data_IF_264194179160
#
_entry.id   IF_264194179160
#
_cell.length_a   1.000
_cell.length_b   1.000
_cell.length_c   1.000
_cell.angle_alpha   90.00
_cell.angle_beta   90.00
_cell.angle_gamma   90.00
#
_symmetry.space_group_name_H-M   'P 1'
#
loop_
_entity.id
_entity.type
_entity.pdbx_description
1 polymer ?
#
# COMPACT_ATOMS: atom_id res chain seq x y z
N UNK A 1 9.51 10.10 -1.40
CA UNK A 1 9.30 9.91 -2.54
C UNK A 1 8.80 8.41 -3.06
N UNK A 2 9.40 7.49 -2.59
CA UNK A 2 8.80 6.11 -2.85
C UNK A 2 7.71 6.01 -2.28
N UNK A 3 7.07 6.43 -1.08
CA UNK A 3 5.64 6.44 -1.25
C UNK A 3 4.94 7.33 -1.26
N UNK A 4 5.13 8.20 -1.64
CA UNK A 4 4.19 9.35 -2.97
C UNK A 4 3.77 9.04 -4.30
N UNK A 5 4.98 8.24 -4.58
CA UNK A 5 4.74 7.69 -6.12
C UNK A 5 3.33 6.00 -6.01
N UNK A 6 3.90 5.42 -5.28
CA UNK A 6 3.11 4.27 -4.62
C UNK A 6 1.88 4.32 -4.63
N UNK A 7 1.52 5.50 -3.61
CA UNK A 7 0.46 5.86 -3.17
C UNK A 7 -0.83 6.41 -3.44
N UNK A 8 0.01 7.14 -4.81
CA UNK A 8 -0.16 7.62 -5.84
C UNK A 8 -1.39 6.83 -7.01
N UNK A 9 -0.11 5.93 -7.11
CA UNK A 9 -0.50 4.71 -8.44
C UNK A 9 -1.59 3.92 -7.85
N UNK A 10 -1.83 3.25 -6.62
CA UNK A 10 -2.44 1.87 -6.02
C UNK A 10 -2.88 2.32 -5.32
N UNK A 11 -3.36 3.92 -4.52
CA UNK A 11 -4.53 3.92 -3.89
C UNK A 11 -4.00 3.88 -2.34
N UNK A 12 -4.67 3.77 -1.04
CA UNK A 12 -5.01 3.50 -0.05
C UNK A 12 -5.83 4.00 0.78
N UNK A 13 -5.47 3.68 2.20
CA UNK A 13 -6.46 4.38 3.44
C UNK A 13 -6.53 5.82 3.03
N UNK A 14 -7.67 6.99 3.22
CA UNK A 14 -7.61 7.84 3.39
C UNK A 14 -8.97 8.53 4.14
N UNK A 15 -8.63 8.74 5.51
CA UNK A 15 -8.83 9.66 6.05
C UNK A 15 -9.98 10.87 5.84
N UNK A 16 -11.04 10.46 6.44
CA UNK A 16 -12.22 11.45 6.52
C UNK A 16 -11.78 13.46 6.75
N UNK A 17 -10.86 13.77 7.34
CA UNK A 17 -10.36 15.02 7.29
C UNK A 17 -8.59 14.97 6.84
N UNK A 18 -8.76 15.87 6.17
CA UNK A 18 -7.19 16.85 5.95
C UNK A 18 -6.29 16.28 6.74
N UNK A 19 -6.83 16.75 8.30
CA UNK A 19 -5.52 16.42 9.37
C UNK A 19 -5.61 15.57 10.13
N UNK A 20 -6.43 14.48 9.83
CA UNK A 20 -5.93 12.96 10.25
C UNK A 20 -5.29 12.47 9.08
N UNK A 21 -5.48 12.55 7.89
CA UNK A 21 -4.75 12.30 6.68
C UNK A 21 -2.94 12.93 6.64
N UNK A 22 -2.47 13.62 7.26
CA UNK A 22 -1.22 14.19 7.83
C UNK A 22 -1.09 13.61 8.98
N UNK A 23 -1.82 13.45 10.28
CA UNK A 23 -1.35 12.97 11.26
C UNK A 23 -0.57 11.20 10.67
N UNK A 24 -1.27 11.01 10.29
CA UNK A 24 -1.60 9.38 10.00
C UNK A 24 0.01 9.13 8.44
N UNK A 25 0.05 10.12 7.89
CA UNK A 25 1.49 9.93 7.10
C UNK A 25 3.06 10.43 7.69
N UNK A 26 2.39 11.45 8.93
CA UNK A 26 3.61 11.58 9.68
C UNK A 26 3.96 10.38 10.48
N UNK A 27 3.21 10.04 11.49
CA UNK A 27 3.11 8.68 12.20
C UNK A 27 3.66 7.59 11.37
N UNK A 28 3.47 7.55 10.36
CA UNK A 28 3.94 6.41 9.23
C UNK A 28 5.45 6.38 8.75
N UNK A 29 5.31 7.73 8.59
CA UNK A 29 7.17 8.30 8.22
C UNK A 29 7.98 7.77 9.58
N UNK A 30 7.48 8.83 10.68
CA UNK A 30 8.28 8.11 11.95
C UNK A 30 8.57 6.49 12.10
N UNK A 31 7.03 5.90 11.88
CA UNK A 31 7.39 4.42 12.36
C UNK A 31 8.52 3.82 11.43
N UNK A 32 8.63 4.41 10.34
CA UNK A 32 9.29 4.05 8.94
C UNK A 32 10.94 4.09 9.65
N UNK A 33 11.17 4.86 9.82
CA UNK A 33 12.64 6.23 10.14
C UNK A 33 13.05 5.56 11.29
N UNK A 34 12.45 5.24 12.32
CA UNK A 34 13.04 4.87 13.68
C UNK A 34 12.05 3.63 14.11
N UNK A 35 11.37 3.47 14.24
CA UNK A 35 10.73 2.00 15.14
C UNK A 35 11.32 0.70 13.88
N UNK A 36 10.57 0.80 13.25
CA UNK A 36 11.25 -0.57 12.29
C UNK A 36 11.99 -0.89 11.73
N UNK A 37 13.28 0.13 11.68
CA UNK A 37 14.68 -0.48 10.93
C UNK A 37 15.51 -0.91 12.36
N UNK A 38 14.62 -1.02 13.54
CA UNK A 38 15.45 -1.60 14.75
C UNK A 38 15.09 -2.92 15.14
N UNK A 39 14.21 -3.49 13.90
CA UNK A 39 13.88 -4.40 13.53
C UNK A 39 14.67 -5.26 12.50
N UNK A 40 16.18 -6.27 13.15
CA UNK A 40 16.54 -6.80 12.57
C UNK A 40 15.80 -8.06 11.49
N UNK A 41 16.11 -7.67 10.26
CA UNK A 41 15.57 -9.02 9.28
C UNK A 41 16.86 -9.59 8.48
N UNK A 42 17.72 -10.23 8.15
CA UNK A 42 17.90 -11.08 7.30
C UNK A 42 17.97 -10.91 6.03
N UNK A 43 18.64 -10.75 4.86
CA UNK A 43 18.64 -9.86 3.72
C UNK A 43 17.07 -11.04 2.67
N UNK A 44 17.55 -12.77 2.84
CA UNK A 44 16.47 -13.41 2.45
C UNK A 44 15.32 -13.02 2.77
N UNK A 45 14.88 -12.65 4.15
CA UNK A 45 13.72 -12.71 4.46
C UNK A 45 13.24 -11.36 4.11
N UNK A 46 13.48 -10.46 4.06
CA UNK A 46 13.24 -9.03 3.32
C UNK A 46 13.38 -9.22 2.08
N UNK A 47 14.03 -9.98 1.22
CA UNK A 47 13.14 -10.27 -0.47
C UNK A 47 12.06 -11.17 -0.23
N UNK A 48 11.92 -12.12 0.80
CA UNK A 48 10.49 -12.92 0.49
C UNK A 48 9.28 -12.23 0.58
N UNK A 49 9.51 -11.48 1.95
CA UNK A 49 8.74 -10.20 2.47
C UNK A 49 8.20 -9.57 0.81
N UNK A 50 8.98 -8.54 0.67
CA UNK A 50 9.11 -7.74 -0.32
C UNK A 50 8.64 -8.45 -1.78
N UNK A 51 9.01 -9.84 -2.28
CA UNK A 51 7.71 -10.26 -3.09
C UNK A 51 6.60 -10.75 -2.68
N UNK A 52 5.86 -11.44 -1.51
CA UNK A 52 5.27 -11.13 -1.02
C UNK A 52 4.22 -9.74 -0.73
N UNK A 53 4.75 -8.52 -1.01
CA UNK A 53 3.99 -7.23 -0.98
C UNK A 53 3.84 -7.23 -2.21
N UNK A 54 4.60 -7.37 -3.77
CA UNK A 54 4.65 -7.53 -4.89
C UNK A 54 3.43 -8.28 -5.18
N UNK A 55 3.01 -9.26 -4.95
CA UNK A 55 1.95 -10.21 -5.11
C UNK A 55 0.38 -9.88 -4.13
N UNK A 56 0.41 -8.95 -3.33
CA UNK A 56 -0.65 -8.29 -2.58
C UNK A 56 -0.96 -7.33 -3.09
N UNK A 57 0.00 -6.38 -3.55
CA UNK A 57 -0.82 -4.99 -4.57
C UNK A 57 -0.53 -5.59 -6.14
N UNK A 58 -0.42 -6.55 -6.91
CA UNK A 58 -0.49 -7.16 -7.87
C UNK A 58 -2.42 -7.47 -7.90
N UNK A 59 -2.38 -8.26 -6.50
CA UNK A 59 -3.70 -8.72 -6.60
C UNK A 59 -5.05 -7.38 -6.25
N UNK A 60 -4.21 -6.66 -5.02
CA UNK A 60 -5.12 -5.62 -4.83
C UNK A 60 -5.17 -4.17 -5.22
N UNK A 61 -4.61 -3.80 -6.19
CA UNK A 61 -4.53 -2.55 -6.36
C UNK A 61 -4.83 -2.31 -7.68
N UNK A 62 -5.30 -1.26 -7.81
CA UNK A 62 -5.73 -0.07 -7.17
C UNK A 62 -6.91 -0.32 -6.75
N UNK A 63 -6.58 0.36 -5.53
CA UNK A 63 -8.32 -0.02 -5.24
C UNK A 63 -8.53 1.83 -4.80
N UNK A 64 -9.97 2.03 -5.07
CA UNK A 64 -10.74 2.96 -5.25
C UNK A 64 -11.20 3.52 -4.24
N UNK A 65 -11.02 4.34 -3.43
CA UNK A 65 -11.82 5.23 -2.29
C UNK A 65 -13.38 5.06 -3.31
N UNK A 66 -14.45 5.47 -2.16
CA UNK A 66 -15.92 5.32 -2.21
C UNK A 66 -15.83 7.38 -2.73
N UNK A 67 -15.09 8.16 -1.84
CA UNK A 67 -15.03 9.74 -2.57
C UNK A 67 -14.52 10.07 -3.56
N UNK A 68 -13.84 8.83 -4.38
CA UNK A 68 -12.85 8.99 -5.98
C UNK A 68 -14.12 8.98 -7.49
N UNK A 69 -14.17 9.83 -8.12
CA UNK A 69 -14.94 8.66 -9.20
C UNK A 69 -14.42 7.91 -10.25
N UNK A 70 -15.30 7.12 -10.27
CA UNK A 70 -14.87 5.70 -10.55
C UNK A 70 -13.77 6.02 -11.97
N UNK A 71 -12.48 5.12 -11.54
CA UNK A 71 -11.26 4.95 -12.89
C UNK A 71 -12.24 4.61 -13.69
N UNK A 72 -11.64 4.48 -14.73
CA UNK A 72 -12.21 4.03 -16.06
C UNK A 72 -11.32 2.38 -15.86
N UNK A 73 -11.79 1.58 -16.82
CA UNK A 73 -10.98 0.50 -16.68
C UNK A 73 -9.53 -0.12 -17.06
N UNK A 74 -9.56 1.21 -18.71
CA UNK A 74 -7.89 1.26 -18.68
C UNK A 74 -6.98 1.79 -17.45
N UNK A 75 -7.53 2.91 -17.04
CA UNK A 75 -6.61 3.65 -15.83
C UNK A 75 -6.43 3.00 -14.65
N UNK A 76 -7.56 1.67 -14.99
CA UNK A 76 -7.04 1.10 -13.06
C UNK A 76 -5.97 0.11 -13.88
N UNK A 77 -5.87 -0.27 -14.76
CA UNK A 77 -4.80 -1.68 -15.40
C UNK A 77 -4.01 -0.83 -15.28
N UNK A 78 -3.22 0.70 -16.11
CA UNK A 78 -2.64 1.23 -15.86
C UNK A 78 -1.54 1.60 -14.46
N UNK A 79 -2.36 2.12 -13.72
CA UNK A 79 -2.17 1.99 -12.60
C UNK A 79 -1.79 0.99 -11.71
N UNK A 80 -2.34 -0.05 -12.06
CA UNK A 80 -2.27 -1.59 -11.61
C UNK A 80 -0.25 -2.00 -12.17
N UNK A 81 -0.37 -1.27 -13.23
CA UNK A 81 0.83 -2.13 -13.80
C UNK A 81 2.49 -1.26 -13.17
N UNK A 82 1.57 0.24 -12.59
CA UNK A 82 2.65 1.26 -12.88
C UNK A 82 2.92 1.17 -11.47
N UNK A 83 1.94 0.67 -10.51
CA UNK A 83 2.08 0.23 -9.37
C UNK A 83 3.38 -1.00 -8.83
N UNK A 84 3.05 -1.85 -9.56
CA UNK A 84 3.35 -3.20 -9.75
C UNK A 84 4.75 -3.12 -10.13
N UNK A 85 5.58 -2.45 -11.36
CA UNK A 85 6.46 -1.76 -12.11
C UNK A 85 7.13 -1.31 -11.01
N UNK A 86 6.99 -0.59 -10.41
CA UNK A 86 7.66 0.66 -9.16
C UNK A 86 8.21 -0.68 -8.17
N UNK A 87 7.46 -1.06 -7.66
CA UNK A 87 8.11 -2.26 -6.31
C UNK A 87 8.75 -3.00 -7.59
N UNK A 88 8.60 -3.68 -8.51
CA UNK A 88 9.67 -4.84 -8.40
C UNK A 88 10.98 -3.82 -9.27
N UNK A 89 11.70 -2.76 -9.13
CA UNK A 89 12.36 -2.32 -9.28
C UNK A 89 13.03 -1.89 -8.22
N UNK A 90 12.08 -1.44 -6.94
CA UNK A 90 12.74 -1.55 -5.86
C UNK A 90 13.40 -3.00 -5.83
N UNK A 91 12.43 -3.74 -5.62
CA UNK A 91 12.95 -5.41 -5.71
C UNK A 91 14.68 -5.72 -5.94
N UNK A 92 14.35 -5.58 -7.41
CA UNK A 92 16.00 -5.78 -7.81
C UNK A 92 16.86 -4.51 -7.54
N UNK A 93 16.55 -3.28 -7.15
CA UNK A 93 17.86 -3.04 -6.52
C UNK A 93 18.10 -3.47 -5.24
N UNK A 94 17.22 -3.48 -3.99
CA UNK A 94 16.67 -4.32 -2.92
C UNK A 94 17.75 -5.64 -3.25
N UNK A 95 17.81 -6.35 -4.34
CA UNK A 95 18.85 -7.40 -4.27
C UNK A 95 20.20 -7.34 -4.67
N UNK A 96 20.74 -5.80 -5.57
CA UNK A 96 21.86 -5.90 -6.36
C UNK A 96 22.48 -5.11 -4.86
N UNK A 97 21.78 -4.21 -4.48
CA UNK A 97 22.81 -3.23 -3.52
C UNK A 97 22.64 -3.67 -2.07
N UNK A 98 24.04 -3.36 -1.60
CA UNK A 98 24.43 -3.44 -0.23
C UNK A 98 23.28 -2.88 0.52
N UNK A 99 23.54 -3.83 1.90
CA UNK A 99 22.71 -3.10 3.03
C UNK A 99 23.09 -1.64 3.42
N UNK A 100 21.76 -1.00 3.33
CA UNK A 100 22.32 0.33 4.03
C UNK A 100 20.97 0.80 4.56
N UNK A 101 20.86 1.59 6.16
CA UNK A 101 19.83 2.26 6.43
C UNK A 101 18.81 2.71 5.48
N UNK A 102 18.88 3.69 4.32
CA UNK A 102 17.99 4.08 3.25
C UNK A 102 17.04 2.76 2.70
N UNK A 103 17.72 1.39 2.33
CA UNK A 103 17.51 0.17 1.84
C UNK A 103 16.62 -0.30 2.80
N UNK A 104 16.50 -0.31 4.12
CA UNK A 104 16.13 -0.88 5.24
C UNK A 104 14.51 -0.01 5.45
N UNK A 105 14.40 1.26 5.75
CA UNK A 105 13.50 2.17 5.46
C UNK A 105 12.59 1.82 4.49
N UNK A 106 13.64 1.97 3.15
CA UNK A 106 12.07 2.04 1.87
C UNK A 106 11.10 0.82 1.96
N UNK A 107 12.22 -0.71 2.62
CA UNK A 107 11.39 -2.13 2.71
C UNK A 107 10.48 -1.64 3.60
N UNK A 108 10.89 -1.02 4.69
CA UNK A 108 9.48 -0.67 5.58
C UNK A 108 8.24 -0.34 5.14
N UNK A 109 8.51 0.82 4.35
CA UNK A 109 7.44 1.62 3.40
C UNK A 109 6.80 0.56 2.82
N UNK A 110 7.47 -0.25 2.10
CA UNK A 110 6.66 -0.91 1.05
C UNK A 110 6.16 -1.91 2.05
N UNK A 111 6.15 -2.75 2.74
CA UNK A 111 5.40 -3.65 4.02
C UNK A 111 4.16 -2.45 4.45
N UNK A 112 4.37 -1.75 4.76
CA UNK A 112 3.27 -0.74 5.59
C UNK A 112 2.65 -0.50 4.03
N UNK A 113 2.55 -0.28 3.02
CA UNK A 113 1.90 0.32 2.18
C UNK A 113 0.86 -0.80 1.44
N UNK A 114 1.45 -2.25 2.06
CA UNK A 114 0.84 -3.19 1.49
C UNK A 114 -0.10 -3.81 2.57
N UNK A 115 0.09 -3.25 4.00
CA UNK A 115 -0.52 -3.27 4.92
C UNK A 115 -1.85 -2.48 4.96
N UNK A 116 -1.70 -1.40 4.22
CA UNK A 116 -2.37 -0.46 4.12
C UNK A 116 -3.43 -0.40 3.04
N UNK A 117 -2.99 -1.50 2.06
CA UNK A 117 -3.84 -1.74 0.84
C UNK A 117 -4.57 -2.25 1.48
N UNK A 118 -4.03 -3.56 2.10
CA UNK A 118 -5.00 -4.65 2.46
C UNK A 118 -6.41 -4.29 3.56
N UNK A 119 -5.90 -3.32 4.09
CA UNK A 119 -6.99 -2.50 5.04
C UNK A 119 -7.85 -2.10 3.94
N UNK A 120 -7.55 -1.44 3.19
CA UNK A 120 -8.37 -0.48 2.25
C UNK A 120 -9.53 -1.39 1.45
N UNK A 121 -8.70 -2.61 1.08
CA UNK A 121 -9.44 -3.66 0.45
C UNK A 121 -10.71 -4.20 1.59
N UNK A 122 -10.17 -4.73 2.10
CA UNK A 122 -10.71 -5.08 3.57
C UNK A 122 -12.25 -4.54 3.95
N UNK A 123 -12.10 -2.82 4.23
CA UNK A 123 -13.05 -2.22 4.37
C UNK A 123 -14.21 -2.23 3.90
N UNK A 124 -13.94 -2.11 1.66
CA UNK A 124 -14.48 -1.94 1.17
C UNK A 124 -15.41 -2.70 0.84
N UNK A 125 -14.85 -4.07 0.66
CA UNK A 125 -16.12 -5.22 1.56
C UNK A 125 -16.64 -5.56 2.34
N UNK A 126 -16.70 -5.01 3.07
CA UNK A 126 -17.09 -4.98 4.79
C UNK A 126 -18.62 -3.98 4.32
N UNK A 127 -18.48 -2.44 3.82
CA UNK A 127 -19.34 -1.51 3.03
C UNK A 127 -20.08 -2.32 2.55
N UNK A 128 -19.90 -3.14 1.20
CA UNK A 128 -20.39 -3.28 0.18
C UNK A 128 -21.43 -4.22 1.44
N UNK A 129 -20.98 -5.41 1.59
CA UNK A 129 -21.82 -6.48 2.87
C UNK A 129 -22.83 -5.40 3.74
N UNK A 130 -22.52 -4.70 4.61
CA UNK A 130 -23.56 -4.08 4.77
C UNK A 130 -24.56 -3.56 4.33
N UNK A 131 -24.29 -3.08 2.99
CA UNK A 131 -25.16 -2.31 2.24
C UNK A 131 -26.01 -3.19 1.93
N UNK A 132 -25.79 -4.44 1.20
CA UNK A 132 -26.64 -5.14 0.81
C UNK A 132 -27.24 -6.04 1.57
N UNK A 133 -26.93 -5.97 2.85
CA UNK A 133 -27.93 -6.65 4.24
C UNK A 133 -29.09 -5.65 4.88
N UNK A 134 -28.62 -4.35 4.50
CA UNK A 134 -29.66 -3.41 4.59
C UNK A 134 -30.85 -3.05 3.48
N UNK A 135 -30.32 -3.29 2.20
CA UNK A 135 -30.77 -3.05 1.24
C UNK A 135 -32.18 -4.51 1.32
N UNK A 136 -31.71 -5.62 1.77
CA UNK A 136 -32.74 -6.75 2.02
C UNK A 136 -33.47 -6.87 3.19
N UNK A 137 -33.52 -6.00 4.35
CA UNK A 137 -34.30 -6.00 5.33
C UNK A 137 -35.56 -4.64 4.98
N UNK A 138 -35.31 -4.04 3.92
CA UNK A 138 -36.11 -2.36 3.62
C UNK A 138 -36.82 -3.51 2.55
N UNK A 139 -37.19 -4.54 2.20
CA UNK A 139 -38.39 -5.48 1.21
C UNK A 139 -39.39 -6.32 2.02
#
# INVERSE_FOLDING_TARGET
LLLCCIRRTAGGFHCNTYAGCLFVSIGYAFLCLTLLPLVSLTKPERLLLCMGCILINYALAPVSSSKRPALSVAKKKRFKWISTGILTVFFFILLITPENEYMVSGFWVIILHAVQLSCAAAQKKICTVFHHTVQERSI
#
